data_IF_962499534282
#
_entry.id   IF_962499534282
#
_cell.length_a   1.000
_cell.length_b   1.000
_cell.length_c   1.000
_cell.angle_alpha   90.00
_cell.angle_beta   90.00
_cell.angle_gamma   90.00
#
_symmetry.space_group_name_H-M   'P 1'
#
loop_
_entity.id
_entity.type
_entity.pdbx_description
1 polymer ?
#
# COMPACT_ATOMS: atom_id res chain seq x y z
N UNK A 1 -3.24 32.79 -69.12
CA UNK A 1 -1.88 32.33 -68.76
C UNK A 1 -0.95 33.29 -67.65
N UNK A 2 -1.30 32.59 -66.55
CA UNK A 2 -0.43 33.08 -65.38
C UNK A 2 -0.24 32.03 -64.13
N UNK A 3 1.05 31.62 -64.61
CA UNK A 3 1.25 30.38 -63.61
C UNK A 3 2.37 31.05 -62.52
N UNK A 4 1.26 30.48 -61.19
CA UNK A 4 2.04 31.21 -59.99
C UNK A 4 3.12 29.72 -59.23
N UNK A 5 4.27 30.16 -59.26
CA UNK A 5 5.21 29.56 -58.44
C UNK A 5 4.95 29.26 -56.80
N UNK A 6 4.72 27.96 -56.25
CA UNK A 6 4.64 27.79 -54.61
C UNK A 6 5.94 27.49 -54.59
N UNK A 7 7.16 28.31 -53.68
CA UNK A 7 8.29 28.00 -52.57
C UNK A 7 7.43 26.79 -51.64
N UNK A 8 8.04 26.30 -51.84
CA UNK A 8 8.04 24.86 -50.27
C UNK A 8 9.19 25.35 -49.33
N UNK A 9 8.81 25.88 -48.13
CA UNK A 9 9.44 26.42 -47.24
C UNK A 9 10.07 24.82 -46.11
N UNK A 10 11.34 24.09 -46.41
CA UNK A 10 12.00 23.29 -45.33
C UNK A 10 11.75 23.30 -43.59
N UNK A 11 11.04 22.78 -42.83
CA UNK A 11 11.49 23.15 -41.51
C UNK A 11 12.87 23.34 -40.98
N UNK A 12 13.55 23.66 -40.37
CA UNK A 12 14.68 24.10 -39.78
C UNK A 12 14.60 22.87 -38.32
N UNK A 13 15.28 22.08 -38.16
CA UNK A 13 15.23 21.01 -37.03
C UNK A 13 15.49 21.76 -35.59
N UNK A 14 14.94 21.52 -34.27
CA UNK A 14 15.90 22.06 -33.23
C UNK A 14 16.67 21.99 -33.18
N UNK A 15 17.72 22.37 -32.02
CA UNK A 15 19.29 22.70 -32.27
C UNK A 15 19.35 21.89 -30.57
N UNK A 16 19.84 20.69 -30.46
CA UNK A 16 20.13 19.62 -29.53
C UNK A 16 20.76 20.44 -28.70
N UNK A 17 20.33 20.56 -26.85
CA UNK A 17 20.47 21.11 -26.35
C UNK A 17 21.79 19.95 -25.69
N UNK A 18 22.84 20.84 -25.08
CA UNK A 18 23.99 20.24 -24.63
C UNK A 18 23.46 19.74 -23.26
N UNK A 19 23.70 18.42 -22.65
CA UNK A 19 23.42 18.34 -21.40
C UNK A 19 24.63 18.80 -20.49
N UNK A 20 23.78 19.30 -19.49
CA UNK A 20 24.55 19.90 -18.36
C UNK A 20 25.09 19.36 -17.95
N UNK A 21 26.06 19.49 -17.53
CA UNK A 21 27.17 18.98 -16.67
C UNK A 21 26.90 18.96 -15.20
N UNK A 22 26.65 17.39 -14.84
CA UNK A 22 26.13 17.55 -13.39
C UNK A 22 27.30 17.75 -12.54
N UNK A 23 27.51 18.59 -11.83
CA UNK A 23 28.84 19.21 -10.47
C UNK A 23 28.15 18.57 -9.43
N UNK A 24 28.82 17.51 -9.21
CA UNK A 24 28.23 16.52 -7.91
C UNK A 24 28.46 17.97 -6.84
N UNK A 25 27.24 18.52 -6.07
CA UNK A 25 27.01 19.21 -5.07
C UNK A 25 28.19 18.59 -4.09
N UNK A 26 28.57 19.88 -3.34
CA UNK A 26 29.12 19.18 -1.70
C UNK A 26 28.18 18.87 -0.94
N UNK A 27 29.08 17.58 0.16
CA UNK A 27 28.19 17.08 0.51
C UNK A 27 27.40 17.35 1.81
N UNK A 28 26.05 17.87 1.22
CA UNK A 28 25.15 18.52 1.88
C UNK A 28 23.98 17.32 2.67
N UNK A 29 24.20 17.14 4.01
CA UNK A 29 23.27 16.30 4.40
C UNK A 29 21.81 16.24 3.85
N UNK A 30 20.71 15.42 3.35
CA UNK A 30 19.87 15.33 3.31
C UNK A 30 18.59 16.19 3.94
N UNK A 31 17.85 16.52 3.77
CA UNK A 31 16.40 16.93 4.82
C UNK A 31 15.49 16.17 5.13
N UNK A 32 15.49 15.10 6.49
CA UNK A 32 15.43 14.09 6.85
C UNK A 32 13.29 14.04 6.65
N UNK A 33 12.56 13.47 6.12
CA UNK A 33 11.50 13.58 5.87
C UNK A 33 10.38 12.76 6.35
N UNK A 34 9.60 12.61 7.12
CA UNK A 34 8.39 11.73 7.48
C UNK A 34 7.21 12.02 6.94
N UNK A 35 6.59 10.95 6.35
CA UNK A 35 5.22 10.56 5.56
C UNK A 35 4.40 10.29 6.39
N UNK A 36 3.17 11.06 6.95
CA UNK A 36 1.95 10.56 7.98
C UNK A 36 0.86 10.49 7.00
N UNK A 37 0.54 9.36 6.81
CA UNK A 37 -0.72 9.11 5.88
C UNK A 37 -1.88 8.17 6.68
N UNK A 38 -3.17 9.42 6.27
CA UNK A 38 -4.62 9.04 6.71
C UNK A 38 -4.72 7.88 5.66
N UNK A 39 -4.67 6.37 6.34
CA UNK A 39 -4.93 5.28 4.97
C UNK A 39 -6.24 5.19 5.03
N UNK A 40 -7.57 5.54 6.42
CA UNK A 40 -8.76 5.28 6.04
C UNK A 40 -9.09 6.40 4.87
N UNK A 41 -8.86 7.77 4.80
CA UNK A 41 -9.12 8.14 3.80
C UNK A 41 -8.41 8.58 2.43
N UNK A 42 -7.29 7.75 2.57
CA UNK A 42 -6.61 7.41 1.08
C UNK A 42 -7.47 6.52 0.69
N UNK A 43 -8.28 5.72 1.67
CA UNK A 43 -8.61 3.97 1.20
C UNK A 43 -9.91 4.73 -0.25
N UNK A 44 -10.64 5.46 1.03
CA UNK A 44 -11.46 6.24 -0.10
C UNK A 44 -11.58 6.99 -0.82
N UNK A 45 -10.68 7.84 -0.55
CA UNK A 45 -10.10 8.97 -1.98
C UNK A 45 -9.83 8.21 -3.33
N UNK A 46 -9.28 6.75 -3.68
CA UNK A 46 -8.77 5.95 -4.25
C UNK A 46 -10.48 4.81 -4.76
N UNK A 47 -10.88 4.61 -4.30
CA UNK A 47 -11.90 3.33 -3.93
C UNK A 47 -13.14 3.85 -3.91
N UNK A 48 -13.78 4.72 -3.20
CA UNK A 48 -15.26 4.78 -2.79
C UNK A 48 -15.89 6.07 -3.58
N UNK A 49 -15.02 6.68 -4.57
CA UNK A 49 -15.65 7.37 -5.54
C UNK A 49 -16.32 7.17 -6.13
N UNK A 50 -17.11 7.92 -6.47
CA UNK A 50 -18.31 7.91 -8.02
C UNK A 50 -17.74 8.00 -9.16
N UNK A 51 -17.86 7.18 -10.24
CA UNK A 51 -16.76 7.39 -11.47
C UNK A 51 -16.66 8.38 -11.97
N UNK A 52 -18.10 9.12 -12.09
CA UNK A 52 -18.19 10.13 -12.70
C UNK A 52 -16.65 11.15 -12.91
N UNK A 53 -16.53 11.38 -11.34
CA UNK A 53 -15.69 12.26 -10.28
C UNK A 53 -14.22 11.47 -10.06
N UNK A 54 -13.90 10.71 -10.16
CA UNK A 54 -12.59 9.74 -9.64
C UNK A 54 -11.67 9.97 -10.75
N UNK A 55 -10.59 10.71 -10.60
CA UNK A 55 -9.58 11.10 -12.24
C UNK A 55 -9.31 9.93 -12.37
N UNK A 56 -8.88 8.62 -11.22
CA UNK A 56 -7.98 7.42 -12.08
C UNK A 56 -9.34 6.90 -12.92
N UNK A 57 -10.26 6.94 -12.81
CA UNK A 57 -11.79 6.51 -13.23
C UNK A 57 -11.52 6.77 -14.75
N UNK A 58 -11.37 7.96 -15.01
CA UNK A 58 -11.38 9.07 -16.06
C UNK A 58 -10.16 8.54 -17.20
N UNK A 59 -9.63 8.19 -16.51
CA UNK A 59 -8.13 8.15 -17.40
C UNK A 59 -7.69 6.39 -17.80
N UNK A 60 -7.92 5.41 -16.21
CA UNK A 60 -7.68 4.27 -16.95
C UNK A 60 -9.06 3.42 -17.03
N UNK A 61 -9.94 3.69 -16.85
CA UNK A 61 -11.52 3.35 -16.92
C UNK A 61 -12.29 2.70 -15.72
N UNK A 62 -13.49 2.57 -15.57
CA UNK A 62 -14.37 1.60 -14.84
C UNK A 62 -13.99 0.42 -14.14
N UNK A 63 -13.91 0.21 -13.23
CA UNK A 63 -12.98 -0.91 -12.59
C UNK A 63 -11.10 -1.53 -12.88
N UNK A 64 -10.34 -0.26 -13.12
CA UNK A 64 -8.81 -0.26 -13.18
C UNK A 64 -8.68 -1.08 -11.97
N UNK A 65 -8.97 -1.34 -10.98
CA UNK A 65 -8.28 -2.23 -10.36
C UNK A 65 -8.36 -3.90 -10.65
N UNK A 66 -8.66 -4.23 -12.03
CA UNK A 66 -8.48 -5.50 -12.58
C UNK A 66 -7.30 -5.59 -13.21
N UNK A 67 -6.92 -4.39 -13.83
CA UNK A 67 -6.01 -4.14 -14.61
C UNK A 67 -4.86 -3.43 -14.22
N UNK A 68 -4.93 -2.50 -12.88
CA UNK A 68 -3.76 -1.62 -12.89
C UNK A 68 -4.04 -1.90 -11.21
N UNK A 69 -2.89 -1.90 -10.61
CA UNK A 69 -2.55 -1.59 -9.27
C UNK A 69 -1.47 0.00 -9.19
N UNK A 70 -1.34 0.18 -7.62
CA UNK A 70 -1.35 1.48 -7.08
C UNK A 70 0.53 1.13 -7.07
N UNK A 71 1.21 1.52 -7.67
CA UNK A 71 2.50 1.19 -7.01
C UNK A 71 2.76 2.11 -5.59
N UNK A 72 2.63 1.32 -4.64
CA UNK A 72 2.98 1.93 -3.50
C UNK A 72 4.67 2.41 -3.19
N UNK A 73 5.53 1.81 -3.75
CA UNK A 73 6.97 2.16 -3.68
C UNK A 73 7.40 3.68 -4.60
N UNK A 74 6.74 3.76 -5.48
CA UNK A 74 6.68 5.06 -6.27
C UNK A 74 6.65 6.12 -5.94
N UNK A 75 5.02 6.14 -4.50
CA UNK A 75 4.40 7.43 -3.42
C UNK A 75 5.59 8.15 -3.05
N UNK A 76 6.41 7.67 -2.38
CA UNK A 76 7.70 8.58 -1.76
C UNK A 76 8.52 8.92 -2.07
N UNK A 77 9.34 8.68 -3.55
CA UNK A 77 9.76 9.09 -4.29
C UNK A 77 9.49 9.88 -4.82
N UNK A 78 8.04 10.57 -5.81
CA UNK A 78 7.02 11.05 -6.17
C UNK A 78 7.21 12.24 -5.17
N UNK A 79 6.57 11.86 -4.28
CA UNK A 79 6.71 12.80 -3.15
C UNK A 79 7.60 13.92 -2.73
N UNK A 80 9.32 13.15 -2.49
CA UNK A 80 10.45 13.93 -2.57
C UNK A 80 10.76 14.82 -3.54
N UNK A 81 10.21 14.37 -5.21
CA UNK A 81 10.66 14.91 -6.44
C UNK A 81 9.74 16.15 -6.37
N UNK A 82 9.19 15.99 -6.25
CA UNK A 82 8.30 17.71 -6.05
C UNK A 82 8.30 18.52 -5.07
N UNK A 83 9.07 18.31 -3.93
CA UNK A 83 9.49 18.94 -2.81
C UNK A 83 10.21 19.89 -3.22
N UNK A 84 10.93 18.47 -3.54
CA UNK A 84 12.47 19.34 -4.27
C UNK A 84 12.39 20.38 -5.12
N UNK A 85 11.87 20.30 -6.22
CA UNK A 85 11.01 20.73 -7.33
C UNK A 85 10.80 22.50 -6.88
N UNK A 86 10.09 22.31 -5.44
CA UNK A 86 9.11 23.65 -5.19
C UNK A 86 10.20 24.24 -4.46
N UNK A 87 11.45 23.78 -3.70
CA UNK A 87 12.42 24.39 -2.79
C UNK A 87 13.31 24.84 -4.37
N UNK A 88 13.88 24.69 -5.20
CA UNK A 88 14.84 24.59 -6.03
C UNK A 88 14.01 26.35 -7.09
N UNK A 89 12.65 26.15 -7.15
CA UNK A 89 11.76 27.27 -7.75
C UNK A 89 11.74 28.57 -6.84
N UNK A 90 11.33 27.61 -5.60
CA UNK A 90 11.41 29.38 -4.36
C UNK A 90 12.65 29.98 -3.59
N UNK A 91 14.05 29.21 -4.24
CA UNK A 91 15.33 29.53 -3.62
C UNK A 91 15.87 30.48 -4.92
N UNK A 92 15.12 30.20 -5.88
CA UNK A 92 15.66 31.17 -7.17
C UNK A 92 14.94 32.43 -6.99
N UNK A 93 13.71 32.64 -6.68
CA UNK A 93 12.72 33.38 -6.75
C UNK A 93 13.15 34.69 -5.63
N UNK A 94 14.12 34.50 -4.97
CA UNK A 94 14.29 35.01 -3.67
C UNK A 94 15.79 36.32 -3.45
N UNK A 95 16.51 35.83 -4.98
CA UNK A 95 17.67 36.46 -5.52
C UNK A 95 17.47 37.27 -6.49
N UNK A 96 16.46 37.73 -6.63
CA UNK A 96 15.65 38.65 -8.04
C UNK A 96 15.79 40.07 -7.84
N UNK A 97 15.20 40.92 -6.47
CA UNK A 97 14.15 42.06 -6.44
C UNK A 97 14.96 43.28 -6.33
N UNK A 98 16.04 43.09 -5.54
CA UNK A 98 17.30 44.21 -4.93
C UNK A 98 17.98 44.77 -5.83
N UNK A 99 18.17 45.62 -7.04
CA UNK A 99 19.05 46.41 -7.10
C UNK A 99 19.52 45.84 -8.46
N UNK A 100 19.26 46.93 -9.36
CA UNK A 100 19.74 47.13 -11.19
C UNK A 100 20.69 47.42 -11.02
N UNK A 101 21.76 46.29 -11.40
CA UNK A 101 23.39 45.88 -11.43
C UNK A 101 22.93 45.18 -12.61
N UNK A 102 23.35 45.41 -14.16
CA UNK A 102 23.63 44.52 -15.17
C UNK A 102 24.88 44.20 -14.96
N UNK A 103 25.16 43.18 -14.41
CA UNK A 103 26.53 42.12 -14.31
C UNK A 103 25.89 40.60 -14.53
N UNK A 104 26.32 40.24 -15.67
CA UNK A 104 26.24 39.25 -15.94
C UNK A 104 26.90 37.88 -15.14
N UNK A 105 26.47 38.00 -13.74
CA UNK A 105 26.64 36.69 -12.82
C UNK A 105 26.23 36.17 -12.36
N UNK A 106 26.17 34.50 -13.05
CA UNK A 106 25.46 33.10 -12.15
C UNK A 106 25.57 33.12 -10.80
N UNK A 107 24.09 33.50 -10.09
CA UNK A 107 23.96 33.66 -9.26
C UNK A 107 24.03 32.42 -8.37
N UNK A 108 25.73 32.29 -7.69
CA UNK A 108 25.83 30.91 -6.75
C UNK A 108 25.33 30.66 -5.35
N UNK A 109 23.47 30.82 -5.56
CA UNK A 109 23.49 30.39 -4.37
C UNK A 109 23.82 28.85 -3.37
N UNK A 110 23.86 28.56 -2.44
CA UNK A 110 23.94 27.22 -1.70
C UNK A 110 22.78 26.36 -2.81
N UNK A 111 22.89 25.02 -3.20
CA UNK A 111 21.62 24.59 -3.94
C UNK A 111 20.84 23.92 -2.53
N UNK A 112 19.14 24.01 -2.82
CA UNK A 112 18.73 23.42 -1.55
C UNK A 112 18.86 22.66 -0.92
N UNK A 113 18.96 21.64 -0.11
CA UNK A 113 19.22 20.34 0.55
C UNK A 113 18.24 19.61 0.09
N UNK A 114 18.58 17.90 -0.72
CA UNK A 114 18.00 17.16 -0.95
C UNK A 114 16.85 16.78 0.18
N UNK A 115 15.35 16.65 -0.15
CA UNK A 115 14.74 15.70 0.72
C UNK A 115 14.35 14.55 0.80
N UNK A 116 14.61 13.76 1.42
CA UNK A 116 14.81 11.97 2.09
C UNK A 116 13.11 11.68 2.60
N UNK A 117 12.68 11.04 2.27
CA UNK A 117 11.35 10.45 3.41
C UNK A 117 12.05 8.99 4.10
N UNK A 118 12.47 9.33 4.79
CA UNK A 118 12.95 8.60 6.38
C UNK A 118 12.38 7.43 6.50
N UNK A 119 10.81 7.58 7.13
CA UNK A 119 9.94 6.92 7.40
C UNK A 119 8.65 7.20 6.92
N UNK A 120 8.06 6.23 6.97
CA UNK A 120 6.41 6.11 6.06
C UNK A 120 5.25 5.51 6.88
N UNK A 121 4.51 6.29 7.61
CA UNK A 121 3.51 5.68 8.77
C UNK A 121 2.38 5.97 7.76
N UNK A 122 1.40 4.56 7.96
CA UNK A 122 -0.02 4.92 7.93
C UNK A 122 -0.97 4.24 8.88
N UNK A 123 -1.68 5.13 8.78
CA UNK A 123 -2.47 4.99 9.95
C UNK A 123 -4.25 4.75 9.74
N UNK A 124 -4.46 3.32 9.67
CA UNK A 124 -6.00 2.94 9.68
C UNK A 124 -6.51 1.91 10.38
N UNK A 125 -7.93 2.07 10.07
CA UNK A 125 -8.86 0.83 10.51
C UNK A 125 -9.93 0.33 9.54
N UNK A 126 -10.13 -1.29 10.26
CA UNK A 126 -11.12 -1.41 9.85
C UNK A 126 -12.32 -2.54 10.48
N UNK A 127 -13.78 -3.18 10.10
CA UNK A 127 -14.27 -3.67 11.51
C UNK A 127 -13.64 -5.27 11.03
N UNK A 128 -13.72 -5.73 12.43
CA UNK A 128 -13.43 -6.99 12.31
C UNK A 128 -14.22 -7.83 11.13
N UNK A 129 -15.68 -7.54 11.04
CA UNK A 129 -15.82 -8.32 9.63
C UNK A 129 -15.59 -8.05 8.61
N UNK A 130 -14.81 -7.21 8.44
CA UNK A 130 -14.08 -6.73 6.69
C UNK A 130 -13.04 -7.74 6.78
N UNK A 131 -13.68 -8.39 5.13
CA UNK A 131 -12.85 -9.69 4.91
C UNK A 131 -11.46 -9.46 4.68
N UNK A 132 -10.53 -10.40 4.47
CA UNK A 132 -9.08 -10.65 4.46
C UNK A 132 -8.99 -10.71 3.18
N UNK A 133 -9.84 -11.14 2.38
CA UNK A 133 -9.45 -10.42 0.86
C UNK A 133 -9.52 -9.35 0.20
N UNK A 134 -10.36 -8.27 1.17
CA UNK A 134 -10.80 -7.11 0.34
C UNK A 134 -10.12 -6.53 -0.15
N UNK A 135 -10.43 -5.27 -0.77
CA UNK A 135 -9.52 -4.23 -1.61
C UNK A 135 -9.05 -3.69 -0.35
N UNK A 136 -9.43 -3.88 0.95
CA UNK A 136 -8.86 -2.48 2.02
C UNK A 136 -7.97 -3.44 2.34
N UNK A 137 -8.01 -4.21 3.00
CA UNK A 137 -6.48 -5.07 3.28
C UNK A 137 -5.93 -4.71 2.38
N UNK A 138 -6.16 -6.05 1.44
CA UNK A 138 -4.91 -6.44 0.47
C UNK A 138 -4.19 -4.47 0.17
N UNK A 139 -4.87 -3.70 -0.22
CA UNK A 139 -4.05 -2.05 -0.11
C UNK A 139 -3.21 -1.87 1.17
N UNK A 140 -3.75 -2.11 2.43
CA UNK A 140 -3.06 -2.03 3.32
C UNK A 140 -1.63 -3.01 3.59
N UNK A 141 -1.75 -4.31 3.17
CA UNK A 141 -0.67 -5.35 2.64
C UNK A 141 0.74 -4.70 1.95
N UNK A 142 0.14 -4.37 0.69
CA UNK A 142 0.99 -3.76 -0.80
C UNK A 142 1.81 -2.73 0.18
N UNK A 143 1.08 -1.86 1.01
CA UNK A 143 1.85 -0.43 1.97
C UNK A 143 2.62 -1.14 2.39
N UNK A 144 2.69 -2.06 3.70
CA UNK A 144 3.64 -2.69 4.01
C UNK A 144 4.80 -3.65 3.47
N UNK A 145 4.41 -4.24 2.65
CA UNK A 145 5.53 -4.74 1.44
C UNK A 145 6.36 -4.03 0.95
N UNK A 146 5.34 -2.65 0.26
CA UNK A 146 5.94 -1.59 -0.24
C UNK A 146 7.06 -0.48 0.94
N UNK A 147 7.14 -1.25 2.27
CA UNK A 147 7.82 -0.89 3.60
C UNK A 147 7.47 0.50 4.53
N UNK A 148 5.97 0.31 3.84
CA UNK A 148 5.91 1.30 5.16
C UNK A 148 5.11 0.48 6.70
N UNK A 149 5.09 2.03 7.34
CA UNK A 149 4.58 1.03 8.94
C UNK A 149 3.80 1.25 9.03
N UNK A 150 2.44 0.42 8.93
CA UNK A 150 1.35 0.13 8.57
C UNK A 150 0.38 0.25 10.10
N UNK A 151 0.31 1.18 10.98
CA UNK A 151 -0.52 1.27 12.16
C UNK A 151 -1.96 0.94 11.72
N UNK A 152 -2.59 -0.20 12.06
CA UNK A 152 -3.77 -1.13 11.52
C UNK A 152 -4.61 -1.07 13.41
N UNK A 153 -6.19 -0.39 13.31
CA UNK A 153 -6.63 -0.86 14.23
C UNK A 153 -7.93 -2.01 13.74
N UNK A 154 -8.27 -2.53 14.71
CA UNK A 154 -9.37 -3.42 14.32
C UNK A 154 -10.58 -2.39 15.40
N UNK A 155 -11.76 -2.56 14.55
CA UNK A 155 -13.04 -2.21 15.70
C UNK A 155 -13.85 -3.15 15.68
N UNK A 156 -14.24 -3.05 16.68
CA UNK A 156 -15.22 -3.76 17.19
C UNK A 156 -16.91 -3.58 17.21
N UNK A 157 -17.77 -3.23 16.93
CA UNK A 157 -19.15 -2.94 17.29
C UNK A 157 -19.10 -1.21 16.44
N UNK A 158 -20.36 -0.31 17.13
CA UNK A 158 -19.99 0.52 16.70
C UNK A 158 -18.82 1.97 16.86
N UNK A 159 -17.26 1.67 17.08
CA UNK A 159 -16.84 2.12 18.15
C UNK A 159 -16.31 3.67 16.94
N UNK A 160 -15.91 4.48 18.01
CA UNK A 160 -15.42 5.56 17.38
C UNK A 160 -14.07 5.39 16.80
N UNK A 161 -13.60 5.90 15.31
CA UNK A 161 -12.21 5.45 14.58
C UNK A 161 -11.05 6.43 15.78
N UNK A 162 -10.75 5.87 16.12
CA UNK A 162 -9.36 7.06 16.66
C UNK A 162 -7.91 7.07 16.28
N UNK A 163 -8.09 6.56 14.62
CA UNK A 163 -7.08 6.56 13.44
C UNK A 163 -6.56 8.36 13.58
N UNK A 164 -7.64 9.50 13.68
CA UNK A 164 -6.85 10.99 13.10
C UNK A 164 -6.25 10.90 14.52
N UNK A 165 -6.70 10.98 16.16
CA UNK A 165 -5.89 10.77 17.28
C UNK A 165 -4.30 10.34 16.87
N UNK A 166 -4.67 9.10 16.13
CA UNK A 166 -3.15 8.07 16.62
C UNK A 166 -2.15 8.88 15.58
N UNK A 167 -2.59 9.30 14.70
CA UNK A 167 -1.93 10.17 14.02
C UNK A 167 -1.31 11.28 14.01
N UNK A 168 -2.29 12.39 14.56
CA UNK A 168 -1.87 13.51 15.27
C UNK A 168 -0.89 13.50 16.27
N UNK A 169 -1.12 12.82 17.71
CA UNK A 169 -0.51 12.22 18.40
C UNK A 169 0.93 11.64 18.05
N UNK A 170 1.38 11.00 16.80
CA UNK A 170 2.53 10.72 16.67
C UNK A 170 3.40 11.60 16.01
N UNK A 171 2.76 12.39 14.88
CA UNK A 171 3.47 13.52 14.05
C UNK A 171 3.92 14.39 15.69
N UNK A 172 3.00 15.22 16.22
CA UNK A 172 3.79 15.80 16.95
C UNK A 172 4.47 14.83 18.51
N UNK A 173 4.33 13.84 18.57
CA UNK A 173 5.87 12.69 19.39
C UNK A 173 6.87 13.45 18.48
N UNK A 174 7.41 12.56 17.10
CA UNK A 174 7.88 13.23 16.23
C UNK A 174 8.96 14.25 16.11
N UNK A 175 7.94 15.50 16.36
CA UNK A 175 8.07 16.50 15.84
C UNK A 175 9.16 17.36 17.52
N UNK A 176 9.07 16.40 18.19
CA UNK A 176 9.66 17.10 19.66
C UNK A 176 10.69 16.50 20.13
N UNK A 177 10.95 14.99 19.23
CA UNK A 177 12.17 14.08 19.48
C UNK A 177 13.20 14.89 18.37
N UNK A 178 14.51 15.08 19.42
CA UNK A 178 15.64 15.95 18.30
C UNK A 178 16.14 14.75 17.25
N UNK A 179 16.03 15.87 16.24
CA UNK A 179 16.42 14.96 14.66
C UNK A 179 16.05 13.54 14.07
N UNK A 180 14.64 13.84 14.83
CA UNK A 180 13.43 12.77 14.23
C UNK A 180 13.48 12.98 13.12
N UNK A 181 12.61 13.96 12.53
CA UNK A 181 12.55 14.53 11.02
C UNK A 181 12.89 15.61 10.93
N UNK A 182 12.85 17.09 9.61
CA UNK A 182 13.12 18.26 9.33
C UNK A 182 11.39 18.59 8.87
N UNK A 183 11.09 17.98 7.95
CA UNK A 183 9.82 17.81 7.29
C UNK A 183 8.72 16.59 7.98
N UNK A 184 7.53 17.16 8.50
CA UNK A 184 6.69 16.13 8.09
C UNK A 184 5.64 16.61 7.27
N UNK A 185 5.45 15.48 6.38
CA UNK A 185 4.09 15.44 5.24
C UNK A 185 3.31 14.57 6.01
N UNK A 186 2.10 15.00 5.72
CA UNK A 186 0.68 14.66 6.03
C UNK A 186 0.17 13.96 4.71
N UNK A 187 -0.19 13.14 4.06
CA UNK A 187 -1.20 12.33 3.27
C UNK A 187 -2.40 12.50 3.82
N UNK A 188 -3.36 13.37 3.54
CA UNK A 188 -4.69 13.63 3.81
C UNK A 188 -5.15 14.38 2.95
N UNK A 189 -6.89 14.85 3.11
CA UNK A 189 -7.53 15.90 3.03
C UNK A 189 -8.28 16.52 3.94
N UNK A 190 -8.38 15.93 5.16
CA UNK A 190 -9.12 16.20 6.19
C UNK A 190 -8.61 17.30 7.08
N UNK A 191 -9.34 18.45 7.31
CA UNK A 191 -8.97 19.87 7.88
C UNK A 191 -8.69 19.31 9.74
N UNK A 192 -9.74 18.51 10.14
CA UNK A 192 -9.28 18.10 11.82
C UNK A 192 -7.59 17.88 11.76
N UNK A 193 -6.60 17.80 10.61
CA UNK A 193 -5.64 17.85 11.07
C UNK A 193 -4.71 19.33 11.50
N UNK A 194 -5.41 20.12 10.82
CA UNK A 194 -5.29 21.91 11.19
C UNK A 194 -4.18 21.81 12.24
N UNK A 195 -4.68 22.29 13.63
CA UNK A 195 -4.12 21.96 14.72
C UNK A 195 -2.82 21.34 14.59
N UNK A 196 -2.02 20.03 14.05
CA UNK A 196 -1.54 19.37 14.19
C UNK A 196 -0.37 19.94 13.48
N UNK A 197 -0.82 20.17 12.36
CA UNK A 197 0.16 21.09 11.59
C UNK A 197 0.87 22.01 11.70
N UNK A 198 -0.15 23.04 12.09
CA UNK A 198 0.01 24.31 12.99
C UNK A 198 1.19 23.82 14.08
N UNK A 199 0.77 23.07 14.99
CA UNK A 199 2.14 22.94 16.28
C UNK A 199 2.86 22.36 15.97
N UNK A 200 2.99 21.31 14.62
CA UNK A 200 4.07 20.68 14.36
C UNK A 200 5.10 22.16 13.94
N UNK A 201 5.02 22.82 12.92
CA UNK A 201 5.24 24.05 12.43
C UNK A 201 6.29 25.04 13.73
N UNK A 202 4.98 25.60 14.68
CA UNK A 202 5.89 25.86 15.97
C UNK A 202 6.56 24.80 16.95
N UNK A 203 6.88 23.81 16.32
CA UNK A 203 8.30 22.67 17.08
C UNK A 203 9.21 23.00 15.38
N UNK A 204 9.31 23.79 14.91
CA UNK A 204 10.45 24.44 14.14
C UNK A 204 10.38 23.32 13.34
N UNK A 205 9.18 22.61 12.67
CA UNK A 205 9.22 21.43 11.62
C UNK A 205 8.87 22.01 10.34
N UNK A 206 9.37 21.94 8.92
CA UNK A 206 8.43 22.70 7.67
C UNK A 206 7.78 21.04 7.64
N UNK A 207 5.98 21.32 7.14
CA UNK A 207 5.07 21.13 6.49
C UNK A 207 4.52 20.99 5.54
N UNK A 208 4.32 19.61 4.89
CA UNK A 208 3.96 19.76 3.16
C UNK A 208 2.71 18.75 3.63
N UNK A 209 2.36 18.55 2.23
CA UNK A 209 1.13 17.81 2.19
C UNK A 209 0.74 17.48 1.03
N UNK A 210 0.25 15.99 1.01
CA UNK A 210 0.17 15.71 0.01
C UNK A 210 -1.52 15.32 -0.11
N UNK A 211 -2.06 15.37 -1.26
CA UNK A 211 -3.48 14.87 -1.40
C UNK A 211 -4.46 14.79 -2.55
N UNK A 212 -5.90 14.71 -2.30
CA UNK A 212 -6.24 14.64 -3.61
C UNK A 212 -7.05 15.61 -3.92
N UNK A 213 -7.52 16.37 -5.02
CA UNK A 213 -8.06 18.06 -5.11
C UNK A 213 -9.78 17.27 -4.62
N UNK A 214 -10.11 15.84 -5.23
CA UNK A 214 -11.67 15.93 -4.92
C UNK A 214 -12.00 15.19 -3.51
N UNK A 215 -10.97 15.59 -2.44
CA UNK A 215 -10.94 15.15 -1.06
C UNK A 215 -10.85 15.77 0.02
N UNK A 216 -9.62 16.62 -0.39
CA UNK A 216 -9.19 18.07 0.47
C UNK A 216 -10.02 19.15 0.51
N UNK A 217 -9.60 19.52 2.16
CA UNK A 217 -10.50 20.79 2.23
C UNK A 217 -9.75 22.02 2.10
N UNK A 218 -10.62 22.62 1.29
CA UNK A 218 -9.95 24.17 1.11
C UNK A 218 -9.30 24.76 2.07
N UNK A 219 -9.64 24.76 3.26
CA UNK A 219 -8.87 25.04 4.60
C UNK A 219 -7.40 24.69 4.51
N UNK A 220 -6.64 23.31 4.25
CA UNK A 220 -5.26 22.36 4.27
C UNK A 220 -4.60 23.14 3.10
N UNK A 221 -4.87 23.80 2.15
CA UNK A 221 -4.37 24.83 0.75
C UNK A 221 -4.43 26.19 1.09
N UNK A 222 -5.60 26.52 1.10
CA UNK A 222 -5.29 28.19 1.37
C UNK A 222 -5.29 28.79 2.80
N UNK A 223 -5.23 28.22 3.80
CA UNK A 223 -5.09 29.04 4.66
C UNK A 223 -3.34 29.22 4.98
N UNK A 224 -2.91 30.57 5.39
CA UNK A 224 -2.09 30.72 5.39
C UNK A 224 -1.10 30.01 6.72
N UNK A 225 -0.14 29.79 6.78
CA UNK A 225 0.35 28.99 7.52
C UNK A 225 0.75 27.94 8.21
N UNK A 226 -0.27 27.16 7.41
CA UNK A 226 -0.47 25.49 7.57
C UNK A 226 0.63 24.71 6.82
N UNK A 227 1.27 25.28 5.92
CA UNK A 227 1.97 24.71 4.92
C UNK A 227 3.33 24.90 4.69
N UNK A 228 4.62 24.95 4.11
CA UNK A 228 5.22 25.60 3.86
C UNK A 228 6.07 25.16 2.50
N UNK A 229 5.02 24.09 1.90
CA UNK A 229 5.04 23.82 0.60
C UNK A 229 3.47 23.80 -0.30
N UNK A 230 3.73 24.00 -1.74
CA UNK A 230 2.64 23.72 -2.25
C UNK A 230 1.80 22.29 -1.94
N UNK A 231 0.73 22.46 -2.34
CA UNK A 231 0.24 20.70 -2.11
C UNK A 231 0.31 20.11 -3.79
N UNK A 232 0.98 18.80 -2.64
CA UNK A 232 1.12 17.39 -3.98
C UNK A 232 0.19 17.01 -4.34
N UNK A 233 -0.47 17.18 -5.37
CA UNK A 233 -1.70 16.55 -5.68
C UNK A 233 -1.75 15.35 -6.30
N UNK A 234 -1.83 14.04 -5.85
CA UNK A 234 -1.88 12.61 -6.46
C UNK A 234 -2.19 12.19 -7.69
N UNK A 235 -3.18 13.32 -8.03
CA UNK A 235 -4.09 13.11 -9.50
C UNK A 235 -2.72 13.79 -10.60
N UNK A 236 -1.49 14.71 -10.54
CA UNK A 236 -0.88 15.10 -11.45
C UNK A 236 0.03 13.71 -11.93
N UNK A 237 -0.13 13.08 -11.08
CA UNK A 237 1.04 12.05 -10.62
C UNK A 237 0.49 10.76 -11.52
N UNK A 238 -0.85 10.12 -11.60
CA UNK A 238 -1.48 8.64 -11.86
C UNK A 238 -0.92 8.38 -12.49
N UNK A 239 -0.32 8.51 -13.94
CA UNK A 239 0.65 7.87 -14.79
C UNK A 239 1.78 6.95 -14.16
N UNK A 240 2.09 7.59 -12.67
CA UNK A 240 3.35 7.04 -12.15
C UNK A 240 3.23 6.26 -11.08
N UNK A 241 2.19 6.51 -10.29
CA UNK A 241 1.60 5.83 -9.54
C UNK A 241 0.60 4.77 -9.84
N UNK A 242 -0.49 4.44 -10.98
CA UNK A 242 -1.26 3.54 -11.36
C UNK A 242 -0.72 2.69 -12.65
N UNK A 243 -0.02 1.70 -11.92
CA UNK A 243 0.86 0.62 -13.30
C UNK A 243 -0.09 -0.34 -13.50
N UNK A 244 0.26 -1.03 -14.81
CA UNK A 244 -0.66 -2.33 -15.50
C UNK A 244 -0.15 -3.56 -14.51
N UNK A 245 -0.96 -4.32 -13.70
CA UNK A 245 -0.70 -5.49 -13.30
C UNK A 245 -0.19 -6.51 -14.51
N UNK A 246 1.48 -7.12 -14.23
CA UNK A 246 2.14 -8.07 -15.04
C UNK A 246 0.97 -9.32 -15.84
N UNK A 247 0.99 -9.55 -16.96
CA UNK A 247 0.18 -10.18 -17.35
C UNK A 247 0.03 -11.55 -16.64
N UNK A 248 1.06 -12.15 -16.46
CA UNK A 248 1.08 -13.37 -15.49
C UNK A 248 0.59 -13.35 -14.57
N UNK A 249 0.47 -12.42 -13.71
CA UNK A 249 -0.28 -12.10 -12.19
C UNK A 249 -1.49 -12.11 -12.75
N UNK A 250 -2.21 -11.22 -13.69
CA UNK A 250 -3.46 -11.36 -14.51
C UNK A 250 -4.39 -12.55 -14.97
N UNK A 251 -3.31 -13.60 -15.05
CA UNK A 251 -4.01 -15.04 -15.70
C UNK A 251 -3.58 -15.56 -14.42
N UNK A 252 -2.76 -15.70 -13.33
CA UNK A 252 -3.11 -15.98 -11.61
C UNK A 252 -4.24 -15.94 -11.81
N UNK A 253 -5.01 -14.29 -11.28
CA UNK A 253 -6.44 -13.98 -10.64
C UNK A 253 -7.28 -14.69 -11.84
N UNK A 254 -7.10 -14.49 -13.03
CA UNK A 254 -8.32 -14.88 -13.68
C UNK A 254 -8.39 -16.56 -13.44
N UNK A 255 -7.36 -17.05 -13.36
CA UNK A 255 -7.87 -18.55 -12.95
C UNK A 255 -8.79 -19.00 -11.71
N UNK A 256 -9.96 -19.42 -12.43
CA UNK A 256 -10.71 -20.20 -10.96
C UNK A 256 -10.23 -21.02 -10.69
N UNK A 257 -9.72 -20.98 -9.53
CA UNK A 257 -8.70 -22.09 -7.96
C UNK A 257 -8.94 -23.45 -9.03
N UNK A 258 -8.60 -23.86 -8.87
CA UNK A 258 -8.59 -25.65 -9.23
C UNK A 258 -9.15 -26.48 -8.00
N UNK A 259 -8.94 -25.89 -6.76
CA UNK A 259 -9.22 -26.47 -5.64
C UNK A 259 -10.27 -25.23 -4.87
N UNK A 260 -11.15 -25.61 -3.98
CA UNK A 260 -12.15 -24.55 -3.50
C UNK A 260 -11.64 -25.03 -1.95
N UNK A 261 -11.55 -23.62 -1.28
CA UNK A 261 -11.28 -23.70 0.46
C UNK A 261 -12.14 -24.88 0.49
N UNK A 262 -13.10 -25.53 0.41
CA UNK A 262 -14.07 -26.70 1.29
C UNK A 262 -12.78 -27.68 1.00
N UNK A 263 -12.60 -28.21 -0.19
CA UNK A 263 -11.37 -29.17 -0.73
C UNK A 263 -10.42 -29.20 0.12
N UNK A 264 -9.79 -28.22 0.63
CA UNK A 264 -8.46 -27.97 1.05
C UNK A 264 -8.86 -28.10 2.70
N UNK A 265 -9.87 -27.38 2.89
CA UNK A 265 -10.23 -27.91 4.57
C UNK A 265 -10.58 -29.04 4.87
N UNK A 266 -11.33 -29.64 3.94
CA UNK A 266 -11.48 -31.45 4.28
C UNK A 266 -10.22 -32.28 4.02
N UNK A 267 -9.20 -31.95 3.64
CA UNK A 267 -7.91 -32.43 3.07
C UNK A 267 -7.28 -32.20 4.37
N UNK A 268 -7.36 -30.93 4.89
CA UNK A 268 -6.90 -30.38 6.55
C UNK A 268 -7.75 -31.47 7.74
N UNK A 269 -9.15 -31.48 7.25
CA UNK A 269 -9.56 -32.13 8.50
C UNK A 269 -9.40 -33.53 8.53
N UNK A 270 -8.89 -34.31 7.87
CA UNK A 270 -9.01 -35.92 7.73
C UNK A 270 -7.57 -35.96 7.66
N UNK A 271 -6.26 -35.22 7.51
CA UNK A 271 -5.22 -35.08 8.26
C UNK A 271 -5.16 -34.90 9.71
N UNK A 272 -6.19 -34.18 10.09
CA UNK A 272 -5.49 -33.99 11.93
C UNK A 272 -6.41 -34.91 12.52
N UNK A 273 -8.15 -35.23 11.95
CA UNK A 273 -8.70 -36.39 12.67
C UNK A 273 -7.98 -37.98 12.18
N UNK A 274 -7.00 -38.21 11.32
CA UNK A 274 -6.13 -38.95 11.22
C UNK A 274 -4.55 -39.24 11.75
N UNK A 275 -4.50 -38.18 12.55
CA UNK A 275 -3.58 -37.79 13.99
C UNK A 275 -3.76 -38.70 15.31
N UNK A 276 -3.21 -39.36 15.91
CA UNK A 276 -3.46 -40.03 17.09
C UNK A 276 -3.34 -39.41 18.18
N UNK A 277 -3.01 -37.82 18.02
CA UNK A 277 -3.27 -36.86 19.38
C UNK A 277 -4.31 -35.92 18.63
N UNK A 278 -5.19 -35.94 17.86
CA UNK A 278 -6.21 -35.09 17.06
C UNK A 278 -5.41 -33.76 16.99
N UNK A 279 -4.24 -33.62 16.98
CA UNK A 279 -3.63 -32.26 17.04
C UNK A 279 -2.51 -32.31 15.81
N UNK A 280 -2.18 -31.47 15.06
CA UNK A 280 -0.87 -31.61 14.08
C UNK A 280 -0.12 -30.22 13.85
N UNK A 281 0.68 -30.70 13.67
CA UNK A 281 1.63 -28.81 13.50
C UNK A 281 1.52 -28.43 12.27
N UNK A 282 1.45 -26.75 11.79
CA UNK A 282 1.46 -26.50 10.32
C UNK A 282 2.49 -26.46 9.93
N UNK A 283 3.29 -26.45 9.89
CA UNK A 283 4.52 -27.72 9.03
C UNK A 283 4.13 -28.75 8.60
N UNK A 284 3.31 -29.91 9.46
CA UNK A 284 3.02 -31.10 8.83
C UNK A 284 2.30 -31.06 8.17
N UNK A 285 1.01 -29.77 8.70
CA UNK A 285 -0.50 -29.68 7.09
C UNK A 285 0.54 -29.61 6.31
N UNK A 286 1.31 -27.87 6.21
CA UNK A 286 2.16 -27.82 4.98
C UNK A 286 2.72 -28.33 4.33
N UNK A 287 3.96 -29.85 4.59
CA UNK A 287 4.30 -31.14 3.98
C UNK A 287 2.99 -31.51 3.56
N UNK A 288 2.00 -32.00 4.33
CA UNK A 288 1.31 -32.70 2.73
C UNK A 288 0.30 -32.38 2.29
N UNK A 289 -0.14 -30.80 2.48
CA UNK A 289 -0.64 -30.11 1.15
C UNK A 289 0.15 -30.01 0.24
N UNK A 290 1.41 -30.19 0.65
CA UNK A 290 2.60 -30.00 -0.55
C UNK A 290 2.44 -31.34 -1.37
N UNK A 291 2.69 -32.29 -0.27
CA UNK A 291 2.42 -33.89 -1.07
C UNK A 291 1.34 -34.09 -2.13
N UNK A 292 -0.06 -33.51 -2.11
CA UNK A 292 -0.86 -33.93 -2.72
C UNK A 292 -1.30 -32.75 -3.99
N UNK A 293 -2.16 -33.47 -4.98
CA UNK A 293 -1.66 -32.52 -6.21
C UNK A 293 -3.05 -32.76 -6.71
N UNK A 294 -3.66 -31.82 -7.48
CA UNK A 294 -4.96 -31.80 -8.32
C UNK A 294 -4.32 -30.86 -9.45
N UNK A 295 -4.96 -32.64 -10.58
CA UNK A 295 -4.76 -32.12 -11.92
C UNK A 295 -3.36 -31.32 -12.10
N UNK A 296 -2.41 -30.45 -12.54
CA UNK A 296 -1.34 -30.25 -12.31
C UNK A 296 -0.44 -28.87 -11.51
N UNK A 297 -1.30 -28.65 -10.35
CA UNK A 297 -1.27 -27.93 -9.24
C UNK A 297 -1.02 -28.62 -8.03
N UNK A 298 -0.21 -28.48 -7.12
CA UNK A 298 -0.09 -29.02 -5.53
C UNK A 298 -1.13 -28.29 -4.67
N UNK A 299 -1.86 -28.83 -3.84
CA UNK A 299 -2.81 -28.27 -2.91
C UNK A 299 -2.24 -26.83 -1.99
N UNK A 300 -0.83 -27.03 -1.44
CA UNK A 300 0.00 -25.79 -0.76
C UNK A 300 -0.24 -24.62 -1.71
N UNK A 301 0.31 -24.92 -3.15
CA UNK A 301 0.86 -23.66 -4.39
C UNK A 301 -0.58 -23.04 -4.37
N UNK A 302 -1.74 -24.04 -4.80
CA UNK A 302 -3.37 -23.33 -4.71
C UNK A 302 -3.62 -22.82 -3.15
N UNK A 303 -3.52 -22.88 -2.22
CA UNK A 303 -4.02 -22.28 -1.11
C UNK A 303 -3.12 -21.31 -1.00
N UNK A 304 -1.85 -21.16 -1.17
CA UNK A 304 -0.97 -19.56 -1.00
C UNK A 304 -1.53 -18.84 -1.91
N UNK A 305 -1.97 -19.42 -2.95
CA UNK A 305 -2.41 -18.09 -4.31
C UNK A 305 -3.56 -17.85 -4.07
N UNK A 306 -4.49 -18.43 -3.47
CA UNK A 306 -5.90 -18.21 -3.25
C UNK A 306 -6.47 -17.66 -1.80
N UNK A 307 -5.57 -18.03 -0.93
CA UNK A 307 -5.93 -17.61 0.42
C UNK A 307 -4.60 -17.24 1.06
N UNK A 308 -3.38 -17.14 0.75
CA UNK A 308 -1.94 -16.49 1.34
C UNK A 308 -1.60 -17.36 1.85
N UNK A 309 -1.94 -18.10 2.70
CA UNK A 309 -0.80 -18.65 3.74
C UNK A 309 -1.77 -19.72 4.76
N UNK A 310 -1.29 -20.62 4.94
CA UNK A 310 -2.41 -21.66 5.95
C UNK A 310 -2.77 -21.21 7.01
N UNK A 311 -1.96 -20.57 7.96
CA UNK A 311 -2.78 -19.31 8.42
C UNK A 311 -4.16 -18.75 8.59
N UNK A 312 -3.83 -17.65 7.43
CA UNK A 312 -5.09 -17.09 7.09
C UNK A 312 -5.95 -18.04 6.76
N UNK A 313 -5.67 -18.71 6.15
CA UNK A 313 -7.04 -20.02 5.22
C UNK A 313 -7.42 -20.67 6.33
N UNK A 314 -7.06 -21.20 7.52
CA UNK A 314 -7.46 -21.44 8.66
C UNK A 314 -8.46 -20.14 9.91
N UNK A 315 -7.62 -19.10 9.73
CA UNK A 315 -7.96 -18.32 10.47
C UNK A 315 -9.73 -17.23 9.91
N UNK A 316 -9.28 -17.61 8.71
CA UNK A 316 -10.15 -17.34 7.62
C UNK A 316 -11.43 -17.52 7.21
N UNK A 317 -11.06 -18.22 6.69
CA UNK A 317 -12.18 -19.66 6.20
C UNK A 317 -12.84 -20.86 6.65
N UNK A 318 -11.73 -21.19 7.86
CA UNK A 318 -11.81 -22.48 8.28
C UNK A 318 -12.08 -22.14 9.53
N UNK A 319 -12.37 -21.12 9.91
CA UNK A 319 -12.58 -20.32 11.58
C UNK A 319 -13.39 -21.18 12.63
N UNK A 320 -14.31 -22.12 11.72
CA UNK A 320 -15.68 -22.99 12.46
C UNK A 320 -15.21 -24.12 12.41
N UNK A 321 -14.14 -24.72 11.79
CA UNK A 321 -13.88 -25.79 11.90
C UNK A 321 -12.51 -26.33 12.45
N UNK A 322 -11.90 -25.50 12.84
CA UNK A 322 -10.57 -25.46 13.36
C UNK A 322 -10.37 -24.71 14.36
N UNK A 323 -9.55 -25.01 15.21
CA UNK A 323 -8.37 -24.10 16.09
C UNK A 323 -6.87 -23.72 16.49
N UNK A 324 -6.53 -22.71 15.87
CA UNK A 324 -5.06 -22.36 15.74
C UNK A 324 -4.43 -22.33 17.32
N UNK A 325 -3.80 -23.57 18.13
CA UNK A 325 -3.21 -23.18 18.97
C UNK A 325 -1.62 -22.52 19.29
N UNK A 326 -1.53 -21.39 19.19
CA UNK A 326 -0.38 -20.94 19.19
C UNK A 326 0.49 -21.86 20.85
N UNK A 327 1.82 -21.86 20.51
CA UNK A 327 2.88 -23.05 21.15
C UNK A 327 2.94 -22.20 22.73
N UNK A 328 1.52 -22.72 23.57
CA UNK A 328 2.22 -21.98 25.36
C UNK A 328 3.56 -21.49 25.22
N UNK A 329 3.71 -20.11 25.61
CA UNK A 329 4.79 -19.37 25.89
C UNK A 329 5.87 -19.82 26.96
N UNK A 330 5.44 -20.71 27.92
CA UNK A 330 5.14 -21.19 29.11
C UNK A 330 6.68 -21.86 29.50
N UNK A 331 6.80 -22.57 28.38
CA UNK A 331 8.21 -24.08 28.53
C UNK A 331 8.96 -23.50 27.81
N UNK A 332 10.10 -22.51 28.80
CA UNK A 332 11.01 -21.78 28.21
C UNK A 332 12.58 -22.46 27.60
N UNK A 333 12.63 -23.55 27.70
CA UNK A 333 13.71 -23.87 28.10
C UNK A 333 14.49 -24.50 26.72
N UNK A 334 14.13 -24.80 25.46
CA UNK A 334 14.04 -25.34 24.16
C UNK A 334 13.61 -24.90 23.01
N UNK A 335 13.64 -23.50 22.89
CA UNK A 335 13.09 -22.84 21.44
C UNK A 335 14.14 -22.87 20.54
N UNK A 336 14.16 -22.91 19.26
CA UNK A 336 14.67 -22.56 17.93
C UNK A 336 13.84 -21.04 17.94
N UNK A 337 14.95 -19.80 18.25
CA UNK A 337 14.17 -18.41 17.64
C UNK A 337 13.25 -18.61 16.47
N UNK A 338 14.03 -19.46 15.40
CA UNK A 338 13.16 -19.31 14.19
C UNK A 338 11.77 -20.09 14.03
N UNK A 339 11.43 -20.89 14.98
CA UNK A 339 10.15 -22.08 14.95
C UNK A 339 8.94 -21.06 14.91
N UNK A 340 8.47 -20.73 13.93
CA UNK A 340 6.93 -19.95 13.76
C UNK A 340 5.93 -20.73 13.68
N UNK A 341 6.38 -22.21 14.25
CA UNK A 341 4.71 -23.32 13.70
C UNK A 341 3.43 -23.49 15.19
N UNK A 342 2.97 -23.83 14.29
CA UNK A 342 1.60 -23.44 15.36
C UNK A 342 0.73 -25.12 15.09
N UNK A 343 -0.06 -25.21 16.26
CA UNK A 343 -0.62 -26.49 16.27
C UNK A 343 -2.05 -26.58 15.36
N UNK A 344 -2.71 -27.03 14.77
CA UNK A 344 -4.32 -26.97 14.11
C UNK A 344 -4.93 -28.25 14.44
N UNK A 345 -6.10 -28.01 15.46
CA UNK A 345 -7.18 -29.02 15.93
C UNK A 345 -8.39 -28.81 15.39
N UNK A 346 -8.90 -30.39 15.33
CA UNK A 346 -10.12 -29.81 14.80
C UNK A 346 -11.51 -29.45 16.02
N UNK A 347 -12.29 -29.22 15.46
CA UNK A 347 -13.62 -28.44 16.50
C UNK A 347 -14.69 -29.30 16.76
N UNK A 348 -15.38 -29.80 17.63
CA UNK A 348 -16.01 -30.51 18.05
C UNK A 348 -17.29 -30.83 16.39
N UNK A 349 -17.49 -30.03 15.79
CA UNK A 349 -18.34 -29.50 14.68
C UNK A 349 -18.26 -29.33 13.10
N UNK A 350 -16.31 -29.59 12.87
CA UNK A 350 -15.93 -29.26 12.58
C UNK A 350 -16.46 -30.54 10.67
N UNK A 351 -16.58 -31.63 11.08
CA UNK A 351 -17.46 -32.54 10.28
C UNK A 351 -18.74 -32.05 9.87
N UNK A 352 -19.55 -31.53 10.60
CA UNK A 352 -21.25 -31.04 10.42
C UNK A 352 -20.78 -29.51 9.48
N UNK A 353 -19.95 -28.93 10.11
CA UNK A 353 -19.81 -27.35 9.27
C UNK A 353 -19.27 -27.97 7.61
N UNK A 354 -18.27 -29.30 7.24
CA UNK A 354 -17.62 -29.73 6.16
C UNK A 354 -18.67 -30.57 5.92
N UNK A 355 -19.74 -31.07 5.91
CA UNK A 355 -20.75 -31.33 5.24
C UNK A 355 -21.51 -30.50 4.71
N UNK A 356 -22.26 -29.56 5.79
CA UNK A 356 -23.07 -28.36 5.39
C UNK A 356 -22.40 -27.72 3.76
N UNK A 357 -20.66 -27.13 4.06
CA UNK A 357 -20.15 -26.06 3.17
C UNK A 357 -20.20 -27.29 1.62
N UNK A 358 -20.26 -28.80 2.11
CA UNK A 358 -19.90 -29.66 0.73
C UNK A 358 -21.26 -29.08 -0.06
N UNK A 359 -22.51 -29.23 0.21
CA UNK A 359 -23.46 -29.49 -0.20
C UNK A 359 -24.07 -28.19 -0.81
N UNK A 360 -22.89 -26.82 -0.12
CA UNK A 360 -23.30 -25.58 -1.23
C UNK A 360 -21.90 -25.40 -2.09
N UNK A 361 -21.34 -26.11 -2.26
CA UNK A 361 -19.91 -26.14 -3.17
C UNK A 361 -20.09 -26.79 -4.86
N UNK A 362 -19.91 -25.58 -5.21
CA UNK A 362 -19.89 -26.13 -6.62
C UNK A 362 -18.03 -26.76 -6.97
N UNK A 363 -18.11 -27.94 -7.41
CA UNK A 363 -16.62 -28.79 -7.33
C UNK A 363 -16.22 -28.39 -9.14
N UNK A 364 -15.35 -27.83 -9.39
CA UNK A 364 -14.39 -28.26 -10.45
C UNK A 364 -14.17 -29.89 -10.94
N UNK A 365 -14.35 -30.11 -12.39
CA UNK A 365 -13.92 -31.63 -12.32
C UNK A 365 -12.85 -32.21 -11.95
N UNK A 366 -12.01 -31.38 -12.05
CA UNK A 366 -10.60 -31.68 -11.58
C UNK A 366 -10.67 -31.85 -10.15
N UNK A 367 -11.23 -31.11 -9.16
CA UNK A 367 -11.40 -31.48 -8.04
C UNK A 367 -12.42 -32.14 -7.56
N UNK A 368 -13.56 -32.62 -8.45
CA UNK A 368 -14.08 -34.20 -8.06
C UNK A 368 -13.58 -35.45 -7.98
N UNK A 369 -12.61 -35.38 -9.29
CA UNK A 369 -12.06 -36.45 -9.76
C UNK A 369 -10.95 -36.98 -8.40
N UNK A 370 -9.96 -35.51 -7.78
CA UNK A 370 -9.40 -35.45 -6.70
C UNK A 370 -10.04 -35.97 -5.40
N UNK A 371 -11.73 -35.34 -5.10
CA UNK A 371 -12.21 -36.10 -4.23
C UNK A 371 -12.45 -37.35 -4.07
N UNK A 372 -12.67 -37.92 -5.19
CA UNK A 372 -13.40 -38.99 -5.73
C UNK A 372 -11.87 -40.36 -4.97
N UNK A 373 -10.77 -39.60 -5.37
CA UNK A 373 -9.16 -40.97 -6.12
C UNK A 373 -9.34 -40.62 -4.10
N UNK A 374 -9.54 -39.14 -3.17
CA UNK A 374 -8.46 -38.79 -1.89
C UNK A 374 -9.35 -39.53 -1.04
N UNK A 375 -10.65 -39.96 -1.17
CA UNK A 375 -11.84 -40.51 -0.18
C UNK A 375 -11.70 -41.98 -0.07
#
# INVERSE_FOLDING_TARGET
STTASRRSSVPVAPSSATPTEYRPSLNVAPLRAMLFIDGTWLYYSLHHRRERDDPIVRKFGPRWQRRYRFDWSALPRIVCEQMQRQQIEQGWSSSGEDGGGSGMGVGGGPLPRPVEIVRASVFTSYKKSTPANSIRVNMFDDMADANYDVHLMETVGEGEKCVDIQLAVEMLHYATVPGAYDVAILLSGDKDFMPALVRTRQKGKQVGIVSMRTGCNRALYETPRVKDYDVVWIEDHIDRLVVPIPHEELERIDRPGLVGAFTIAKVIYDFVEASPTGRVSSRDVGRFLKSLQVADTRILDELKKSFGGLRQFVLDRAVAAFEVIDRDWDREEYRDPGDTSYWIECTDRAEDLLLEEAKKTNFTVAERDFLREYA
#
